data_IF_499634056409
#
_entry.id   IF_499634056409
#
_cell.length_a   1.000
_cell.length_b   1.000
_cell.length_c   1.000
_cell.angle_alpha   90.00
_cell.angle_beta   90.00
_cell.angle_gamma   90.00
#
_symmetry.space_group_name_H-M   'P 1'
#
loop_
_entity.id
_entity.type
_entity.pdbx_description
1 polymer ?
#
# COMPACT_ATOMS: atom_id res chain seq x y z
N UNK A 1 -2.71 -6.66 36.54
CA UNK A 1 -1.98 -6.08 35.97
C UNK A 1 -2.39 -6.66 34.44
N UNK A 2 -2.76 -8.00 33.89
CA UNK A 2 -2.93 -8.37 32.69
C UNK A 2 -3.78 -7.58 31.23
N UNK A 3 -4.93 -6.70 32.04
CA UNK A 3 -6.01 -6.42 31.11
C UNK A 3 -5.38 -5.33 30.52
N UNK A 4 -4.96 -4.46 30.68
CA UNK A 4 -4.01 -3.43 30.23
C UNK A 4 -2.96 -3.81 28.55
N UNK A 5 -2.44 -4.77 28.83
CA UNK A 5 -1.85 -5.24 27.84
C UNK A 5 -2.71 -6.16 26.76
N UNK A 6 -3.77 -6.73 27.23
CA UNK A 6 -4.65 -7.15 25.95
C UNK A 6 -5.31 -6.38 25.50
N UNK A 7 -5.69 -5.11 25.85
CA UNK A 7 -6.06 -3.85 25.38
C UNK A 7 -5.67 -3.41 24.38
N UNK A 8 -4.22 -2.91 24.52
CA UNK A 8 -2.73 -2.32 23.97
C UNK A 8 -2.71 -3.67 22.44
N UNK A 9 -2.87 -4.95 22.86
CA UNK A 9 -2.77 -5.85 21.74
C UNK A 9 -3.87 -5.86 20.96
N UNK A 10 -5.00 -5.63 21.24
CA UNK A 10 -5.70 -5.52 20.43
C UNK A 10 -6.16 -3.92 19.97
N UNK A 11 -5.60 -3.04 20.06
CA UNK A 11 -5.68 -1.89 19.45
C UNK A 11 -4.72 -1.27 18.44
N UNK A 12 -3.35 -2.22 18.69
CA UNK A 12 -2.46 -2.32 17.48
C UNK A 12 -2.97 -3.33 16.72
N UNK A 13 -3.58 -4.54 16.71
CA UNK A 13 -3.93 -5.37 16.18
C UNK A 13 -4.98 -4.44 15.02
N UNK A 14 -6.28 -3.74 15.67
CA UNK A 14 -7.11 -2.92 14.67
C UNK A 14 -6.17 -2.32 13.99
N UNK A 15 -5.12 -1.31 14.68
CA UNK A 15 -4.36 -0.38 13.94
C UNK A 15 -3.52 -0.63 12.33
N UNK A 16 -2.75 -1.81 13.21
CA UNK A 16 -2.41 -2.48 11.82
C UNK A 16 -3.55 -3.31 10.79
N UNK A 17 -4.45 -3.74 10.88
CA UNK A 17 -5.63 -4.24 10.26
C UNK A 17 -6.00 -3.27 9.23
N UNK A 18 -6.27 -2.00 9.51
CA UNK A 18 -6.44 -1.00 8.85
C UNK A 18 -5.34 -0.25 7.97
N UNK A 19 -4.02 -0.23 8.31
CA UNK A 19 -3.00 0.18 7.66
C UNK A 19 -2.79 -1.08 6.52
N UNK A 20 -2.81 -2.75 6.81
CA UNK A 20 -3.16 -3.59 5.64
C UNK A 20 -3.88 -3.68 4.60
N UNK A 21 -5.11 -3.00 4.88
CA UNK A 21 -6.35 -2.61 4.39
C UNK A 21 -5.85 -1.40 3.66
N UNK A 22 -5.04 -0.26 4.13
CA UNK A 22 -5.32 1.19 3.11
C UNK A 22 -3.84 0.32 2.18
N UNK A 23 -2.85 -0.14 2.72
CA UNK A 23 -2.19 -0.82 1.75
C UNK A 23 -2.55 -1.60 0.38
N UNK A 24 -3.45 -1.94 0.45
CA UNK A 24 -4.52 -3.07 0.01
C UNK A 24 -4.76 -2.49 -1.54
N UNK A 25 -5.78 -1.45 -0.95
CA UNK A 25 -6.17 -0.31 -1.75
C UNK A 25 -4.98 0.21 -2.62
N UNK A 26 -4.13 0.82 -2.11
CA UNK A 26 -3.47 1.54 -2.20
C UNK A 26 -2.69 0.85 -3.64
N UNK A 27 -2.04 -0.54 -3.18
CA UNK A 27 -1.79 -1.50 -4.90
C UNK A 27 -2.64 -1.58 -5.81
N UNK A 28 -3.98 -1.95 -5.27
CA UNK A 28 -5.13 -2.22 -6.21
C UNK A 28 -4.98 -1.16 -7.01
N UNK A 29 -4.90 0.18 -6.70
CA UNK A 29 -4.83 1.76 -7.29
C UNK A 29 -3.89 1.82 -8.10
N UNK A 30 -2.82 1.32 -7.91
CA UNK A 30 -1.67 1.29 -8.61
C UNK A 30 -1.51 0.10 -9.85
N UNK A 31 -1.86 -0.92 -9.12
CA UNK A 31 -2.36 -2.03 -10.68
C UNK A 31 -3.23 -1.72 -11.93
N UNK A 32 -4.67 -0.86 -11.07
CA UNK A 32 -5.53 -0.48 -12.12
C UNK A 32 -4.91 0.79 -12.70
N UNK A 33 -3.94 1.60 -11.95
CA UNK A 33 -3.94 3.25 -12.52
C UNK A 33 -2.87 2.89 -13.61
N UNK A 34 -1.59 1.89 -13.37
CA UNK A 34 -0.52 1.59 -13.79
C UNK A 34 -0.01 0.67 -14.72
N UNK A 35 -1.00 -0.82 -14.09
CA UNK A 35 -0.22 -2.18 -14.22
C UNK A 35 -0.78 -2.36 -16.00
N UNK A 36 -1.47 -1.43 -16.98
CA UNK A 36 -1.40 -1.36 -18.40
C UNK A 36 -1.87 -3.19 -18.65
N UNK A 37 -0.81 -3.81 -19.61
CA UNK A 37 -1.41 -4.95 -20.03
C UNK A 37 -1.20 -6.31 -18.87
N UNK A 38 -0.26 -6.06 -18.15
CA UNK A 38 0.22 -6.93 -17.18
C UNK A 38 0.32 -6.31 -16.15
N UNK A 39 -0.85 -7.15 -14.88
CA UNK A 39 -0.89 -6.25 -13.67
C UNK A 39 0.77 -5.90 -12.80
N UNK A 40 1.43 -7.08 -13.21
CA UNK A 40 2.86 -7.05 -12.44
C UNK A 40 3.55 -5.86 -13.25
N UNK A 41 3.70 -5.15 -14.20
CA UNK A 41 4.21 -4.27 -15.09
C UNK A 41 4.56 -3.12 -13.94
N UNK A 42 3.59 -3.06 -12.94
CA UNK A 42 3.69 -1.92 -11.79
C UNK A 42 5.17 -2.50 -10.57
N UNK A 43 5.27 -3.77 -10.68
CA UNK A 43 6.81 -4.22 -9.86
C UNK A 43 8.03 -3.60 -10.50
N UNK A 44 8.09 -3.57 -12.08
CA UNK A 44 9.00 -3.15 -12.86
C UNK A 44 9.43 -1.46 -12.33
N UNK A 45 11.15 -1.28 -12.74
CA UNK A 45 11.46 -0.18 -12.26
C UNK A 45 11.49 1.25 -12.78
N UNK A 46 11.33 0.42 -14.56
CA UNK A 46 11.22 1.41 -15.45
C UNK A 46 9.37 1.78 -15.62
N UNK A 47 8.45 1.44 -14.28
CA UNK A 47 6.94 2.29 -14.36
C UNK A 47 7.34 2.69 -13.46
N UNK A 48 7.93 2.56 -12.06
CA UNK A 48 8.05 3.33 -11.48
C UNK A 48 8.56 5.17 -11.59
N UNK A 49 10.07 4.96 -12.75
CA UNK A 49 10.39 5.99 -13.20
C UNK A 49 9.26 6.76 -13.99
N UNK A 50 8.62 5.97 -14.75
CA UNK A 50 7.52 6.70 -15.66
C UNK A 50 6.29 7.85 -14.52
N UNK A 51 5.91 6.72 -13.38
CA UNK A 51 5.10 7.71 -12.27
C UNK A 51 5.75 8.73 -11.43
N UNK A 52 7.12 8.35 -11.25
CA UNK A 52 8.17 9.58 -10.92
C UNK A 52 8.21 10.88 -11.58
N UNK A 53 7.95 10.55 -12.55
CA UNK A 53 8.59 11.90 -13.66
C UNK A 53 7.35 12.48 -14.22
N UNK A 54 6.47 11.94 -14.36
CA UNK A 54 4.76 12.52 -14.04
C UNK A 54 4.58 13.50 -12.75
N UNK A 55 5.13 13.20 -12.18
CA UNK A 55 4.95 14.19 -10.46
C UNK A 55 6.19 15.08 -10.69
N UNK A 56 7.12 14.85 -11.39
CA UNK A 56 8.42 15.58 -10.84
C UNK A 56 8.47 16.44 -12.15
N UNK A 57 7.46 16.67 -13.00
CA UNK A 57 6.98 16.95 -14.73
C UNK A 57 8.30 16.96 -15.68
N UNK A 58 9.28 15.73 -15.50
CA UNK A 58 10.26 15.39 -16.34
C UNK A 58 9.74 14.33 -17.57
#
# INVERSE_FOLDING_TARGET
>A
MNNNLKYVKKQVGIVLAVLLFGLILFALGLVVGYGGKNPWDILSPDKWQEIVSKFTGR
#
